data_IF_510962266458
#
_entry.id   IF_510962266458
#
_cell.length_a   1.000
_cell.length_b   1.000
_cell.length_c   1.000
_cell.angle_alpha   90.00
_cell.angle_beta   90.00
_cell.angle_gamma   90.00
#
_symmetry.space_group_name_H-M   'P 1'
#
loop_
_entity.id
_entity.type
_entity.pdbx_description
1 polymer ?
#
# COMPACT_ATOMS: atom_id res chain seq x y z
N UNK A 1 -11.40 3.33 11.79
CA UNK A 1 -11.17 2.99 10.05
C UNK A 1 -11.11 1.91 9.67
N UNK A 2 -11.45 1.21 9.01
CA UNK A 2 -11.13 -0.34 8.01
C UNK A 2 -9.86 -0.72 8.04
N UNK A 3 -9.16 -1.89 8.38
CA UNK A 3 -8.47 -2.60 8.19
C UNK A 3 -7.54 -2.26 7.07
N UNK A 4 -8.45 -2.62 5.42
CA UNK A 4 -8.35 -1.96 4.51
C UNK A 4 -7.55 -0.80 4.12
N UNK A 5 -8.16 0.46 4.40
CA UNK A 5 -7.95 1.58 4.74
C UNK A 5 -6.27 2.09 5.30
N UNK A 6 -6.32 1.49 6.09
CA UNK A 6 -5.19 1.97 7.10
C UNK A 6 -3.40 0.75 5.91
N UNK A 7 -4.15 -0.26 5.48
CA UNK A 7 -3.11 -1.30 4.36
C UNK A 7 -2.85 -0.08 3.25
N UNK A 8 -3.88 0.43 2.79
CA UNK A 8 -3.99 1.39 2.04
C UNK A 8 -2.75 2.66 2.19
N UNK A 9 -2.86 2.98 3.07
CA UNK A 9 -2.17 4.36 3.83
C UNK A 9 -0.88 3.89 3.98
N UNK A 10 -0.37 2.56 4.52
CA UNK A 10 0.74 1.85 4.44
C UNK A 10 1.57 2.21 3.36
N UNK A 11 0.78 1.52 2.11
CA UNK A 11 0.88 1.33 0.38
C UNK A 11 1.45 2.45 0.54
N UNK A 12 0.65 3.49 0.42
CA UNK A 12 0.36 4.73 -0.62
C UNK A 12 2.03 5.71 -0.07
N UNK A 13 2.09 5.16 1.22
CA UNK A 13 3.15 6.32 1.90
C UNK A 13 4.48 5.86 1.25
N UNK A 14 4.71 4.80 0.52
CA UNK A 14 5.75 4.59 -0.74
C UNK A 14 5.77 5.04 -2.12
N UNK A 15 4.84 5.77 -2.33
CA UNK A 15 4.74 5.56 -3.50
C UNK A 15 4.79 7.25 -4.52
N UNK A 16 4.00 8.01 -3.66
CA UNK A 16 3.62 9.17 -4.51
C UNK A 16 3.29 10.51 -3.68
N UNK A 17 4.08 10.73 -2.65
CA UNK A 17 3.80 11.61 -1.62
C UNK A 17 5.18 12.66 -0.77
N UNK A 18 5.22 13.65 -1.48
CA UNK A 18 6.50 14.14 -0.69
C UNK A 18 6.07 14.52 0.87
N UNK A 19 5.92 13.14 1.67
CA UNK A 19 5.46 14.00 3.39
C UNK A 19 7.56 14.10 3.92
N UNK A 20 7.73 14.62 4.71
CA UNK A 20 9.13 14.85 5.05
C UNK A 20 9.52 13.78 6.15
N UNK A 21 8.79 12.41 6.31
CA UNK A 21 8.95 11.17 6.60
C UNK A 21 8.39 10.30 5.74
N UNK A 22 10.02 10.38 4.72
CA UNK A 22 10.18 8.85 3.50
C UNK A 22 10.43 7.80 4.73
N UNK A 23 9.60 7.24 4.97
CA UNK A 23 9.70 6.15 5.70
C UNK A 23 10.28 4.57 4.35
N UNK A 24 11.20 5.31 4.25
CA UNK A 24 12.66 4.06 3.33
C UNK A 24 12.56 2.72 4.62
N UNK A 25 13.07 1.60 4.39
CA UNK A 25 12.87 0.58 5.05
C UNK A 25 11.92 -0.52 4.49
N UNK A 26 12.20 -1.84 5.11
CA UNK A 26 11.23 -3.12 5.23
C UNK A 26 9.60 -2.98 5.10
N UNK A 27 8.85 -3.53 4.59
CA UNK A 27 7.89 -3.46 4.83
C UNK A 27 6.97 -3.43 6.56
N UNK A 28 8.07 -4.47 7.14
CA UNK A 28 7.69 -5.05 8.60
C UNK A 28 8.25 -3.48 9.11
N UNK A 29 9.21 -2.80 9.16
CA UNK A 29 9.70 -1.65 10.08
C UNK A 29 8.39 -0.80 9.77
N UNK A 30 8.20 -0.75 8.60
CA UNK A 30 6.85 0.31 8.12
C UNK A 30 5.79 -0.27 8.76
N UNK A 31 5.30 -1.40 9.00
CA UNK A 31 3.84 -1.77 9.41
C UNK A 31 4.58 -1.70 11.22
N UNK A 32 5.34 -2.16 11.97
CA UNK A 32 5.38 -2.51 13.86
C UNK A 32 6.10 -1.33 13.81
N UNK A 33 6.49 0.00 13.52
CA UNK A 33 6.83 1.02 13.30
C UNK A 33 5.95 2.13 13.46
N UNK A 34 4.96 1.98 13.37
CA UNK A 34 3.72 2.67 13.53
C UNK A 34 2.89 2.76 14.76
N UNK A 35 2.84 4.00 15.54
CA UNK A 35 2.39 4.30 16.61
C UNK A 35 0.87 4.51 16.60
N UNK A 36 0.12 4.03 17.03
CA UNK A 36 -1.69 4.37 16.71
C UNK A 36 -2.19 3.50 15.90
N UNK A 37 -1.87 2.65 15.50
CA UNK A 37 -2.71 1.33 14.49
C UNK A 37 -4.05 1.07 15.56
N UNK A 38 -5.02 1.20 14.50
CA UNK A 38 -6.38 0.77 15.23
C UNK A 38 -6.24 -0.55 14.57
N UNK A 39 -6.05 -1.20 13.57
CA UNK A 39 -5.99 -2.99 13.03
C UNK A 39 -4.85 -3.60 14.10
N UNK A 40 -4.89 -4.61 14.25
CA UNK A 40 -3.85 -5.58 14.72
C UNK A 40 -2.53 -5.93 13.78
N UNK A 41 -1.27 -4.85 13.94
CA UNK A 41 -0.10 -4.83 13.15
C UNK A 41 0.23 -6.04 12.35
N UNK A 42 -0.39 -7.51 13.00
CA UNK A 42 -0.03 -8.88 12.24
C UNK A 42 -0.74 -9.20 11.02
N UNK A 43 -1.91 -8.70 10.93
CA UNK A 43 -3.07 -8.67 10.57
C UNK A 43 -2.84 -7.88 9.15
N UNK A 44 -2.27 -6.56 9.48
CA UNK A 44 -2.06 -5.29 8.37
C UNK A 44 -0.74 -6.04 7.62
N UNK A 45 0.35 -6.30 8.49
CA UNK A 45 1.29 -7.09 7.75
C UNK A 45 1.30 -8.05 6.60
N UNK A 46 0.10 -9.10 7.03
CA UNK A 46 0.28 -10.03 6.53
C UNK A 46 -1.17 -9.91 4.75
N UNK A 47 -1.89 -8.59 5.50
CA UNK A 47 -2.52 -8.29 4.45
C UNK A 47 -1.58 -7.39 3.34
N UNK A 48 -1.07 -6.36 3.77
CA UNK A 48 0.34 -5.67 2.82
C UNK A 48 1.09 -6.61 2.13
N UNK A 49 1.84 -7.32 3.37
CA UNK A 49 2.58 -8.24 1.94
C UNK A 49 2.03 -9.21 1.27
N UNK A 50 0.94 -10.04 1.23
CA UNK A 50 0.01 -10.40 0.34
C UNK A 50 -0.33 -9.36 -0.94
N UNK A 51 -0.55 -8.20 -0.54
CA UNK A 51 -1.10 -7.23 -1.25
C UNK A 51 0.32 -7.04 -2.48
N UNK A 52 1.20 -7.38 -2.00
CA UNK A 52 2.40 -6.71 -2.74
C UNK A 52 2.84 -7.78 -4.02
N UNK A 53 2.62 -9.24 -3.18
CA UNK A 53 2.70 -10.60 -4.01
C UNK A 53 1.81 -10.29 -5.24
N UNK A 54 0.63 -9.61 -5.64
CA UNK A 54 -0.18 -9.67 -6.71
C UNK A 54 0.23 -8.22 -7.57
N UNK A 55 1.12 -7.52 -7.11
CA UNK A 55 1.11 -5.91 -7.35
C UNK A 55 1.60 -6.12 -8.65
N UNK A 56 2.51 -7.09 -9.47
CA UNK A 56 2.76 -7.44 -10.62
C UNK A 56 1.39 -8.32 -11.54
N UNK A 57 0.75 -8.89 -11.19
CA UNK A 57 -0.25 -8.99 -11.88
C UNK A 57 -1.82 -8.01 -11.36
N UNK A 58 -1.67 -7.10 -11.12
CA UNK A 58 -2.44 -6.20 -11.13
C UNK A 58 -1.83 -5.41 -11.95
N UNK A 59 -0.64 -4.55 -12.29
CA UNK A 59 -0.14 -3.91 -13.29
C UNK A 59 -0.67 -4.62 -14.32
N UNK A 60 -0.49 -5.75 -15.04
CA UNK A 60 -0.48 -6.16 -16.01
C UNK A 60 -2.17 -6.40 -16.51
N UNK A 61 -3.15 -6.51 -15.87
CA UNK A 61 -4.35 -6.69 -16.02
C UNK A 61 -4.56 -4.60 -15.95
N UNK A 62 -4.35 -4.01 -15.37
CA UNK A 62 -4.80 -2.16 -15.68
C UNK A 62 -4.05 -1.69 -16.91
N UNK A 63 -2.51 -2.34 -17.05
CA UNK A 63 -1.90 -1.93 -18.20
C UNK A 63 -3.09 -2.34 -19.49
N UNK A 64 -3.37 -4.35 -19.32
CA UNK A 64 -4.21 -4.73 -20.45
C UNK A 64 -6.09 -4.07 -20.69
N UNK A 65 -6.55 -3.98 -19.73
CA UNK A 65 -7.63 -2.77 -19.87
C UNK A 65 -7.80 -1.68 -20.17
N UNK A 66 -6.39 -1.30 -20.40
CA UNK A 66 -6.44 0.85 -21.23
C UNK A 66 -7.08 1.26 -20.40
N UNK A 67 -7.38 1.54 -19.26
CA UNK A 67 -8.51 1.94 -18.06
C UNK A 67 -7.84 3.25 -18.12
N UNK A 68 -6.44 3.39 -18.17
CA UNK A 68 -5.73 4.94 -17.96
C UNK A 68 -6.14 5.82 -18.97
N UNK A 69 -6.38 5.29 -20.14
CA UNK A 69 -6.51 6.27 -21.19
C UNK A 69 -7.85 6.70 -21.38
N UNK A 70 -8.81 6.36 -20.40
CA UNK A 70 -10.57 6.61 -20.20
C UNK A 70 -10.21 7.50 -18.71
N UNK A 71 -9.28 7.69 -18.30
CA UNK A 71 -9.39 8.74 -17.01
C UNK A 71 -9.08 10.06 -17.60
N UNK A 72 -9.92 11.26 -17.25
CA UNK A 72 -9.91 12.32 -16.84
C UNK A 72 -8.41 13.08 -17.10
N UNK A 73 -7.70 14.23 -17.76
CA UNK A 73 -6.53 14.50 -17.38
C UNK A 73 -7.34 15.79 -16.11
#
# INVERSE_FOLDING_TARGET
MSLYHEAADILSTSTNTPHPSSEGGSLKARVFGRKNLKSPPSQLYALVLETCKWSGVLKEVIEGAELLRHERK
#
